data_IF_901136461685
#
_entry.id   IF_901136461685
#
_cell.length_a   1.000
_cell.length_b   1.000
_cell.length_c   1.000
_cell.angle_alpha   90.00
_cell.angle_beta   90.00
_cell.angle_gamma   90.00
#
_symmetry.space_group_name_H-M   'P 1'
#
loop_
_entity.id
_entity.type
_entity.pdbx_description
1 polymer ?
#
# COMPACT_ATOMS: atom_id res chain seq x y z
N UNK A 1 22.92 3.86 -12.64
CA UNK A 1 22.01 4.67 -13.79
C UNK A 1 22.32 5.83 -13.74
N UNK A 2 21.73 6.69 -15.31
CA UNK A 2 21.77 7.80 -15.44
C UNK A 2 20.78 8.34 -15.42
N UNK A 3 20.50 9.40 -15.13
CA UNK A 3 19.07 10.13 -14.72
C UNK A 3 17.89 9.72 -16.18
N UNK A 4 18.17 9.00 -17.72
CA UNK A 4 17.22 8.93 -18.22
C UNK A 4 16.67 7.29 -18.22
N UNK A 5 17.28 6.58 -17.47
CA UNK A 5 17.03 5.31 -17.31
C UNK A 5 16.33 5.19 -15.68
N UNK A 6 16.23 6.66 -15.05
CA UNK A 6 15.37 6.44 -13.68
C UNK A 6 13.95 6.83 -14.00
N UNK A 7 13.68 7.35 -15.06
CA UNK A 7 12.44 8.16 -15.36
C UNK A 7 11.44 7.10 -16.36
N UNK A 8 12.24 6.17 -16.93
CA UNK A 8 11.59 5.01 -17.56
C UNK A 8 10.64 4.12 -16.13
N UNK A 9 11.77 4.32 -15.12
CA UNK A 9 10.90 3.27 -14.25
C UNK A 9 8.91 3.63 -13.76
N UNK A 10 9.02 5.36 -13.67
CA UNK A 10 7.94 6.29 -12.88
C UNK A 10 6.58 5.86 -14.31
N UNK A 11 7.40 6.39 -15.48
CA UNK A 11 6.18 6.20 -16.79
C UNK A 11 5.26 5.12 -16.70
N UNK A 12 5.50 3.75 -16.21
CA UNK A 12 4.72 2.68 -16.57
C UNK A 12 3.65 3.00 -15.42
N UNK A 13 3.61 3.79 -14.83
CA UNK A 13 2.25 4.20 -13.45
C UNK A 13 1.49 5.12 -14.06
N UNK A 14 -0.01 4.48 -14.07
CA UNK A 14 -1.22 5.31 -14.26
C UNK A 14 -0.48 6.59 -13.65
N UNK A 15 -0.46 7.00 -12.79
CA UNK A 15 -0.21 8.32 -12.17
C UNK A 15 0.15 9.44 -13.47
N UNK A 16 1.52 8.34 -13.35
CA UNK A 16 2.79 9.19 -14.78
C UNK A 16 2.85 9.18 -15.80
N UNK A 17 2.19 8.25 -16.46
CA UNK A 17 2.25 7.59 -17.79
C UNK A 17 1.84 8.77 -18.94
N UNK A 18 0.92 9.88 -18.46
CA UNK A 18 0.56 10.88 -19.36
C UNK A 18 1.40 12.36 -19.50
N UNK A 19 2.66 12.07 -18.52
CA UNK A 19 3.51 13.15 -19.00
C UNK A 19 4.64 13.26 -19.76
N UNK A 20 4.59 14.76 -20.74
CA UNK A 20 5.77 14.53 -21.46
C UNK A 20 7.18 14.12 -21.28
N UNK A 21 8.17 14.59 -22.19
CA UNK A 21 9.51 14.45 -21.70
C UNK A 21 10.01 15.45 -21.27
N UNK A 22 9.24 16.79 -21.63
CA UNK A 22 9.70 18.12 -20.73
C UNK A 22 9.28 18.46 -19.16
N UNK A 23 7.82 17.82 -19.09
CA UNK A 23 7.63 17.67 -17.83
C UNK A 23 7.79 16.92 -16.94
N UNK A 24 8.90 15.78 -17.38
CA UNK A 24 9.27 15.03 -16.47
C UNK A 24 10.74 15.60 -16.09
N UNK A 25 11.37 16.12 -16.77
CA UNK A 25 12.41 17.09 -17.03
C UNK A 25 12.10 18.06 -15.76
N UNK A 26 11.22 18.80 -15.59
CA UNK A 26 10.46 19.52 -14.64
C UNK A 26 10.34 18.88 -13.22
N UNK A 27 10.03 17.57 -13.33
CA UNK A 27 9.88 16.55 -12.27
C UNK A 27 10.95 16.25 -11.35
N UNK A 28 12.23 16.15 -12.31
CA UNK A 28 13.46 15.85 -11.95
C UNK A 28 14.40 16.86 -10.91
N UNK A 29 13.77 18.09 -11.05
CA UNK A 29 14.21 19.18 -10.20
C UNK A 29 13.37 19.64 -9.09
N UNK A 30 12.26 18.97 -8.55
CA UNK A 30 11.42 18.66 -7.52
C UNK A 30 11.20 17.15 -6.52
N UNK A 31 11.91 16.48 -7.40
CA UNK A 31 12.20 14.83 -6.57
C UNK A 31 13.70 14.75 -6.41
N UNK A 32 13.79 13.57 -5.26
CA UNK A 32 14.57 12.93 -4.64
C UNK A 32 14.41 11.48 -4.80
N UNK A 33 15.65 10.59 -5.52
CA UNK A 33 15.50 9.30 -5.68
C UNK A 33 15.65 8.99 -4.27
N UNK A 34 15.37 7.56 -3.30
CA UNK A 34 15.86 7.45 -2.27
C UNK A 34 15.71 6.09 -2.42
N UNK A 35 17.51 5.44 -2.05
CA UNK A 35 17.35 4.05 -2.19
C UNK A 35 17.44 3.56 -0.53
N UNK A 36 16.40 2.35 0.05
CA UNK A 36 16.82 1.92 1.20
C UNK A 36 16.72 0.48 1.33
N UNK A 37 17.60 0.13 2.79
CA UNK A 37 17.87 -1.31 2.78
C UNK A 37 16.30 -1.70 3.89
N UNK A 38 16.48 -3.34 3.42
CA UNK A 38 14.84 -3.62 4.24
C UNK A 38 15.38 -2.91 6.11
N UNK A 39 14.73 -2.53 6.55
CA UNK A 39 14.83 -2.19 8.26
C UNK A 39 14.91 -0.82 8.18
N UNK A 40 15.42 -0.12 7.59
CA UNK A 40 15.57 1.44 7.57
C UNK A 40 14.20 2.38 7.38
N UNK A 41 14.06 3.30 8.18
CA UNK A 41 13.20 4.05 8.43
C UNK A 41 13.02 4.86 7.02
N UNK A 42 12.44 5.17 6.58
CA UNK A 42 11.86 6.42 5.46
C UNK A 42 11.96 8.12 6.08
N UNK A 43 11.25 7.14 7.49
CA UNK A 43 10.84 8.71 7.83
C UNK A 43 10.48 7.72 9.28
N UNK A 44 10.75 8.54 10.65
CA UNK A 44 10.44 8.28 12.10
C UNK A 44 9.72 9.62 12.37
N UNK A 45 8.77 9.86 13.53
CA UNK A 45 8.34 10.31 13.97
C UNK A 45 8.49 12.00 14.21
N UNK A 46 10.13 12.55 14.93
CA UNK A 46 10.11 13.59 15.18
C UNK A 46 10.99 14.67 13.99
N UNK A 47 9.78 14.20 13.01
CA UNK A 47 10.34 15.76 11.97
C UNK A 47 9.08 15.92 11.36
N UNK A 48 8.78 17.06 11.35
CA UNK A 48 7.41 17.63 10.30
C UNK A 48 7.87 17.39 8.72
N UNK A 49 7.19 16.00 8.64
CA UNK A 49 7.22 15.62 6.74
C UNK A 49 6.62 16.58 6.27
N UNK A 50 7.46 17.29 5.54
CA UNK A 50 7.00 17.95 4.36
C UNK A 50 7.31 17.17 2.82
N UNK A 51 6.99 15.98 3.01
CA UNK A 51 6.79 15.18 1.49
C UNK A 51 6.33 14.25 1.15
N UNK A 52 5.86 14.21 -0.04
CA UNK A 52 5.47 12.94 -0.28
C UNK A 52 6.14 12.06 -1.13
N UNK A 53 6.14 10.72 -1.03
CA UNK A 53 6.82 9.82 -1.50
C UNK A 53 5.32 8.62 -2.33
N UNK A 54 6.34 8.43 -3.42
CA UNK A 54 6.45 7.40 -4.67
C UNK A 54 6.94 5.95 -4.18
N UNK A 55 6.33 4.76 -4.48
CA UNK A 55 7.17 3.60 -4.14
C UNK A 55 7.44 2.83 -5.58
N UNK A 56 8.63 3.17 -6.05
CA UNK A 56 8.79 2.44 -7.08
C UNK A 56 9.28 0.90 -7.33
N UNK A 57 9.77 0.77 -6.22
CA UNK A 57 9.99 -0.94 -6.14
C UNK A 57 9.85 -1.29 -4.37
N UNK A 58 9.74 -2.44 -4.40
CA UNK A 58 9.78 -2.70 -2.86
C UNK A 58 8.21 -2.53 -1.92
N UNK A 59 8.63 -2.44 -0.72
CA UNK A 59 7.50 -2.56 0.01
C UNK A 59 7.73 -1.46 1.30
N UNK A 60 6.47 -0.70 1.82
CA UNK A 60 6.69 0.27 3.13
C UNK A 60 5.64 -0.23 3.91
N UNK A 61 5.97 -0.56 5.11
CA UNK A 61 5.40 -0.62 6.31
C UNK A 61 4.87 0.84 6.82
N UNK A 62 3.71 1.19 7.18
CA UNK A 62 3.36 2.38 7.78
C UNK A 62 2.62 2.33 9.34
N UNK A 63 2.99 2.56 9.84
CA UNK A 63 2.63 2.65 11.79
C UNK A 63 2.91 3.19 12.52
N UNK A 64 2.57 3.58 13.73
CA UNK A 64 3.12 4.31 14.56
C UNK A 64 3.35 3.18 15.79
N UNK A 65 3.84 3.85 17.10
CA UNK A 65 4.34 3.17 18.36
C UNK A 65 3.39 3.57 18.91
N UNK A 66 2.63 2.23 20.25
CA UNK A 66 1.36 3.01 21.40
C UNK A 66 2.50 3.46 22.73
N UNK A 67 1.27 3.86 23.08
CA UNK A 67 1.87 4.04 24.85
C UNK A 67 2.79 3.21 25.76
N UNK A 68 2.23 1.56 24.94
CA UNK A 68 3.65 0.97 25.72
C UNK A 68 4.64 0.44 24.89
N UNK A 69 5.40 0.82 23.80
CA UNK A 69 6.36 0.90 23.04
C UNK A 69 6.05 0.11 22.07
N UNK A 70 4.42 -0.33 21.67
CA UNK A 70 5.08 -1.47 20.21
C UNK A 70 4.28 -0.86 18.99
N UNK A 71 5.16 -1.29 18.24
CA UNK A 71 4.83 -1.24 17.00
C UNK A 71 3.81 -1.60 16.33
N UNK A 72 2.53 -0.91 15.70
CA UNK A 72 1.51 -1.13 15.35
C UNK A 72 1.40 -0.88 14.03
N UNK A 73 0.78 -1.72 12.86
CA UNK A 73 0.84 -1.55 11.42
C UNK A 73 -0.03 -1.07 11.21
N UNK A 74 -0.62 -0.14 10.49
CA UNK A 74 -1.51 0.67 10.07
C UNK A 74 -1.81 0.00 8.32
N UNK A 75 -0.22 0.08 8.07
CA UNK A 75 -0.68 0.09 6.01
C UNK A 75 0.56 -0.43 5.58
N UNK A 76 0.74 -1.20 4.78
CA UNK A 76 1.53 -1.54 3.97
C UNK A 76 1.50 -0.96 2.28
N UNK A 77 2.15 -0.42 2.00
CA UNK A 77 2.59 0.73 0.72
C UNK A 77 3.26 -0.17 0.09
N UNK A 78 2.51 -0.51 -1.57
CA UNK A 78 3.16 -0.90 -2.22
C UNK A 78 3.34 -0.81 -3.64
N UNK A 79 4.26 -1.37 -4.38
CA UNK A 79 4.67 -0.21 -5.74
C UNK A 79 3.83 0.56 -6.04
N UNK A 80 3.84 1.61 -6.49
CA UNK A 80 2.85 2.50 -7.89
C UNK A 80 1.95 3.37 -6.56
N UNK A 81 2.09 3.14 -5.67
CA UNK A 81 1.53 3.68 -4.49
C UNK A 81 2.22 4.95 -3.85
N UNK A 82 1.42 5.70 -3.31
CA UNK A 82 1.69 6.93 -2.34
C UNK A 82 1.84 7.12 -0.93
N UNK A 83 2.60 7.33 -0.30
CA UNK A 83 2.37 7.86 1.18
C UNK A 83 2.84 9.31 1.50
N UNK A 84 3.01 8.85 2.51
CA UNK A 84 3.76 10.08 3.46
C UNK A 84 2.41 11.30 3.67
N UNK A 85 2.71 12.51 3.24
CA UNK A 85 1.88 13.90 3.37
C UNK A 85 0.55 13.69 1.95
N UNK A 86 -0.14 12.76 2.34
CA UNK A 86 -1.40 12.72 1.22
C UNK A 86 -2.01 13.70 1.30
N UNK A 87 -2.22 14.46 2.59
CA UNK A 87 -3.64 15.69 1.98
C UNK A 87 -2.87 17.25 1.36
N UNK A 88 -1.42 16.92 1.37
CA UNK A 88 -1.01 18.20 0.87
C UNK A 88 -1.09 19.28 1.85
N UNK A 89 -0.91 19.03 3.18
CA UNK A 89 -1.35 20.15 4.17
C UNK A 89 0.08 19.71 5.15
N UNK A 90 0.38 20.44 5.65
CA UNK A 90 1.87 20.35 6.63
C UNK A 90 0.94 20.05 8.16
N UNK A 91 1.08 19.02 8.57
CA UNK A 91 0.27 18.29 9.65
C UNK A 91 1.76 17.13 10.23
N UNK A 92 1.65 17.38 11.35
CA UNK A 92 2.33 16.38 12.44
C UNK A 92 2.05 15.01 12.69
N UNK A 93 1.71 13.96 12.20
CA UNK A 93 1.30 12.95 12.61
C UNK A 93 2.34 12.10 13.93
N UNK A 94 2.18 12.71 14.74
CA UNK A 94 2.43 12.35 16.21
C UNK A 94 2.72 10.79 16.18
N UNK A 95 3.94 9.71 16.20
CA UNK A 95 4.12 8.51 16.59
C UNK A 95 4.52 7.73 15.42
N UNK A 96 4.15 8.22 14.05
CA UNK A 96 4.27 7.75 12.86
C UNK A 96 5.23 7.43 12.58
N UNK A 97 5.95 6.21 11.54
CA UNK A 97 6.70 5.90 10.96
C UNK A 97 6.49 5.56 9.99
N UNK A 98 7.47 5.32 8.74
CA UNK A 98 7.61 4.68 7.04
C UNK A 98 8.74 3.47 7.66
N UNK A 99 8.79 2.65 7.10
CA UNK A 99 9.79 1.52 7.25
C UNK A 99 9.96 0.75 5.89
N UNK A 100 10.98 0.77 5.26
CA UNK A 100 11.26 -0.45 4.07
C UNK A 100 11.41 -1.85 4.47
N UNK A 101 10.69 -2.60 4.07
CA UNK A 101 9.82 -3.82 4.26
C UNK A 101 10.16 -5.19 3.64
N UNK A 102 10.46 -6.43 4.02
CA UNK A 102 11.06 -7.69 3.24
C UNK A 102 12.37 -7.20 2.41
N UNK A 103 12.40 -6.03 1.66
CA UNK A 103 13.11 -5.90 0.80
C UNK A 103 13.81 -4.68 0.59
N UNK A 104 14.89 -4.08 0.06
CA UNK A 104 15.11 -3.42 -0.46
C UNK A 104 13.76 -2.27 -0.87
N UNK A 105 13.91 -0.79 -0.89
CA UNK A 105 13.38 -0.27 -1.61
C UNK A 105 13.81 0.84 -2.83
N UNK A 106 13.00 1.37 -3.56
CA UNK A 106 13.42 2.80 -4.22
C UNK A 106 12.28 3.49 -3.97
N UNK A 107 12.28 4.45 -3.66
CA UNK A 107 11.36 5.46 -3.21
C UNK A 107 12.06 6.89 -4.81
N UNK A 108 10.75 7.59 -4.85
CA UNK A 108 10.77 9.06 -5.21
C UNK A 108 10.21 9.70 -4.43
N UNK A 109 10.74 10.82 -3.98
CA UNK A 109 10.40 12.06 -2.86
C UNK A 109 10.02 13.40 -3.07
N UNK A 110 9.08 13.34 -2.90
CA UNK A 110 8.44 15.22 -3.32
C UNK A 110 8.52 16.25 -2.25
N UNK A 111 8.93 17.47 -2.64
CA UNK A 111 8.33 18.50 -1.75
C UNK A 111 7.01 19.00 -1.41
N UNK A 112 5.93 18.81 -0.27
CA UNK A 112 4.32 18.81 -1.04
C UNK A 112 3.95 20.84 -1.58
N UNK A 113 5.43 21.46 -1.77
CA UNK A 113 5.16 22.82 -1.80
C UNK A 113 5.88 22.71 -3.76
N UNK A 114 6.63 21.72 -3.76
CA UNK A 114 6.60 21.68 -5.60
C UNK A 114 6.00 20.58 -6.31
N UNK A 115 5.47 19.91 -5.02
CA UNK A 115 4.68 19.05 -5.49
C UNK A 115 2.69 19.54 -6.15
N UNK A 116 2.71 20.68 -5.22
CA UNK A 116 1.16 21.35 -5.35
C UNK A 116 1.84 22.25 -6.33
N UNK A 117 2.68 23.13 -6.87
CA UNK A 117 3.12 23.55 -8.10
C UNK A 117 2.94 22.78 -9.32
N UNK A 118 3.04 21.78 -8.77
CA UNK A 118 2.90 20.59 -10.54
C UNK A 118 1.25 20.13 -10.76
N UNK A 119 1.03 20.22 -9.61
CA UNK A 119 -0.23 19.89 -9.72
C UNK A 119 -1.52 21.26 -10.43
N UNK A 120 -0.85 22.04 -10.00
CA UNK A 120 -1.42 23.56 -10.48
C UNK A 120 -0.97 23.53 -12.09
N UNK A 121 -0.10 23.38 -12.43
CA UNK A 121 0.45 23.43 -13.62
C UNK A 121 -0.27 22.24 -14.40
N UNK A 122 -0.21 21.03 -14.09
CA UNK A 122 -1.03 19.66 -14.86
C UNK A 122 -2.26 19.61 -14.15
N UNK A 123 -3.41 19.74 -14.68
CA UNK A 123 -4.78 19.70 -14.15
C UNK A 123 -5.06 17.87 -14.80
N UNK A 124 -4.32 17.54 -15.70
CA UNK A 124 -4.70 15.74 -15.28
C UNK A 124 -4.04 15.07 -14.64
N UNK A 125 -3.03 16.16 -14.18
CA UNK A 125 -2.02 14.68 -13.09
C UNK A 125 -3.26 15.04 -11.56
N UNK A 126 -2.98 16.26 -11.89
CA UNK A 126 -4.27 16.89 -10.53
C UNK A 126 -5.45 15.80 -10.44
N UNK A 127 -6.23 15.54 -11.36
CA UNK A 127 -7.42 14.95 -11.61
C UNK A 127 -6.96 13.56 -10.86
N UNK A 128 -6.03 12.48 -11.20
CA UNK A 128 -5.34 11.47 -11.36
C UNK A 128 -5.20 11.21 -9.35
N UNK A 129 -4.14 12.39 -9.27
CA UNK A 129 -3.78 12.62 -7.70
C UNK A 129 -5.23 12.32 -6.86
N UNK A 130 -6.23 13.38 -7.36
CA UNK A 130 -7.64 13.26 -6.74
C UNK A 130 -8.09 11.77 -6.48
N UNK A 131 -8.60 11.52 -7.77
CA UNK A 131 -8.99 9.83 -7.81
C UNK A 131 -8.16 8.73 -7.16
N UNK A 132 -7.12 8.88 -6.89
CA UNK A 132 -5.93 8.23 -6.10
C UNK A 132 -6.25 8.18 -4.42
N UNK A 133 -6.31 9.97 -3.93
CA UNK A 133 -7.06 10.31 -2.76
C UNK A 133 -8.25 9.48 -2.40
N UNK A 134 -9.13 9.67 -3.25
CA UNK A 134 -10.35 9.70 -3.01
C UNK A 134 -10.54 7.57 -3.29
N UNK A 135 -9.96 6.60 -3.89
CA UNK A 135 -9.50 5.53 -3.75
C UNK A 135 -9.44 4.93 -2.57
N UNK A 136 -7.92 5.50 -1.83
CA UNK A 136 -7.70 5.73 -0.38
C UNK A 136 -8.74 5.33 0.76
N UNK A 137 -9.56 6.76 0.42
CA UNK A 137 -10.33 6.93 1.33
C UNK A 137 -11.39 6.34 1.78
N UNK A 138 -11.89 6.24 0.62
CA UNK A 138 -13.57 4.25 0.21
C UNK A 138 -12.65 3.38 0.83
N UNK A 139 -11.27 3.23 0.65
CA UNK A 139 -10.60 1.85 1.16
C UNK A 139 -10.38 1.75 2.72
N UNK A 140 -10.29 3.30 3.26
CA UNK A 140 -9.89 3.26 4.92
C UNK A 140 -11.52 3.29 5.14
N UNK A 141 -12.72 3.71 4.66
CA UNK A 141 -13.73 3.52 4.99
C UNK A 141 -14.68 2.12 4.93
N UNK A 142 -13.83 1.40 3.85
CA UNK A 142 -14.71 0.27 4.16
C UNK A 142 -13.80 -0.83 5.16
N UNK A 143 -12.82 -0.63 5.34
CA UNK A 143 -12.14 -0.90 6.92
C UNK A 143 -12.46 -0.75 7.51
N UNK A 144 -12.74 0.93 8.12
CA UNK A 144 -13.58 0.67 9.37
C UNK A 144 -15.16 0.21 9.23
N UNK A 145 -16.01 -0.10 8.42
CA UNK A 145 -16.87 -0.94 8.24
C UNK A 145 -16.77 -2.05 8.18
N UNK A 146 -16.24 -2.83 7.73
CA UNK A 146 -15.41 -4.10 8.50
C UNK A 146 -15.22 -4.37 9.56
N UNK A 147 -14.71 -3.17 9.97
CA UNK A 147 -14.46 -3.38 12.13
C UNK A 147 -15.62 -3.06 12.74
N UNK A 148 -16.51 -2.61 11.89
CA UNK A 148 -17.81 -2.58 12.85
C UNK A 148 -18.77 -3.28 13.08
N UNK A 149 -18.88 -4.39 11.83
CA UNK A 149 -19.74 -4.78 11.37
C UNK A 149 -19.49 -6.53 10.80
N UNK A 150 -18.42 -6.78 11.15
CA UNK A 150 -18.51 -7.90 10.49
C UNK A 150 -17.18 -8.43 11.71
N UNK A 151 -17.45 -10.01 11.38
CA UNK A 151 -16.31 -10.99 12.47
C UNK A 151 -14.97 -10.71 11.80
N UNK A 152 -13.83 -11.54 12.80
CA UNK A 152 -12.84 -11.57 12.12
C UNK A 152 -12.70 -12.38 10.81
N UNK A 153 -13.50 -13.57 10.78
CA UNK A 153 -13.26 -14.36 9.82
C UNK A 153 -13.88 -13.91 8.30
N UNK A 154 -15.01 -13.12 8.91
CA UNK A 154 -15.27 -12.02 7.53
C UNK A 154 -13.97 -11.18 7.22
N UNK A 155 -13.77 -10.35 7.86
CA UNK A 155 -12.40 -9.25 7.62
C UNK A 155 -11.38 -10.03 6.94
N UNK A 156 -10.84 -11.23 7.35
CA UNK A 156 -9.47 -11.59 7.21
C UNK A 156 -9.94 -12.17 5.56
N UNK A 157 -11.36 -12.94 5.07
CA UNK A 157 -11.72 -13.07 3.92
C UNK A 157 -11.95 -11.60 3.15
N UNK A 158 -12.09 -10.55 3.53
CA UNK A 158 -12.29 -9.58 2.80
C UNK A 158 -11.21 -8.98 2.17
N UNK A 159 -10.42 -9.15 3.51
CA UNK A 159 -8.32 -8.41 3.11
C UNK A 159 -8.25 -9.04 2.20
N UNK A 160 -7.81 -10.07 2.06
CA UNK A 160 -7.37 -11.67 1.18
C UNK A 160 -7.96 -11.18 0.24
N UNK A 161 -9.31 -11.18 -0.43
CA UNK A 161 -9.92 -10.61 -1.34
C UNK A 161 -9.93 -9.94 -2.36
N UNK A 162 -9.26 -8.33 -1.03
CA UNK A 162 -8.74 -6.87 -1.88
C UNK A 162 -7.24 -7.11 -2.59
N UNK A 163 -6.82 -7.83 -1.95
CA UNK A 163 -5.10 -8.15 -2.16
C UNK A 163 -5.49 -9.24 -3.56
N UNK A 164 -6.08 -9.91 -3.76
CA UNK A 164 -6.54 -10.66 -4.75
C UNK A 164 -6.83 -9.66 -6.05
N UNK A 165 -7.37 -8.97 -5.61
CA UNK A 165 -8.25 -8.25 -6.71
C UNK A 165 -7.60 -7.20 -7.71
N UNK A 166 -6.22 -6.77 -6.85
CA UNK A 166 -5.19 -6.47 -7.51
C UNK A 166 -4.77 -6.99 -8.64
N UNK A 167 -4.60 -8.76 -8.87
CA UNK A 167 -3.36 -9.27 -9.74
C UNK A 167 -4.77 -10.34 -10.46
N UNK A 168 -5.97 -10.24 -10.35
CA UNK A 168 -6.73 -10.91 -11.04
C UNK A 168 -7.08 -10.64 -12.55
N UNK A 169 -6.17 -11.73 -13.53
CA UNK A 169 -7.19 -11.05 -15.21
C UNK A 169 -8.33 -11.78 -15.08
N UNK A 170 -8.80 -10.85 -16.05
CA UNK A 170 -10.36 -11.10 -16.09
C UNK A 170 -10.80 -11.94 -16.99
N UNK A 171 -10.24 -12.64 -17.09
CA UNK A 171 -10.50 -14.26 -17.65
C UNK A 171 -9.91 -15.55 -16.48
N UNK A 172 -9.69 -15.82 -15.78
CA UNK A 172 -8.87 -16.29 -15.09
C UNK A 172 -9.67 -16.80 -13.40
N UNK A 173 -10.05 -17.91 -13.19
CA UNK A 173 -10.46 -18.36 -11.75
C UNK A 173 -9.71 -19.01 -10.69
N UNK A 174 -8.21 -19.30 -11.06
CA UNK A 174 -7.33 -19.46 -9.53
C UNK A 174 -6.18 -17.83 -10.55
N UNK A 175 -5.86 -17.33 -9.10
CA UNK A 175 -5.01 -16.16 -8.91
C UNK A 175 -4.21 -16.23 -7.39
N UNK A 176 -2.94 -16.29 -7.47
CA UNK A 176 -1.85 -16.18 -6.62
C UNK A 176 -1.23 -14.60 -6.95
N UNK A 177 -1.01 -14.45 -5.68
CA UNK A 177 -0.29 -13.39 -5.16
C UNK A 177 0.81 -13.95 -4.30
N UNK A 178 2.02 -12.82 -4.04
CA UNK A 178 2.88 -12.89 -3.56
C UNK A 178 2.50 -12.90 -2.02
N UNK A 179 2.90 -13.93 -1.34
CA UNK A 179 3.27 -13.24 0.22
C UNK A 179 4.10 -12.57 0.74
N UNK A 180 4.02 -11.25 1.12
CA UNK A 180 5.22 -10.11 1.52
C UNK A 180 4.40 -10.16 3.21
N UNK A 181 3.01 -10.35 3.57
CA UNK A 181 2.22 -10.24 4.96
C UNK A 181 3.26 -11.67 5.92
N UNK A 182 3.53 -10.71 7.39
CA UNK A 182 3.48 -12.46 7.98
C UNK A 182 1.54 -11.93 8.93
N UNK A 183 1.73 -12.79 9.66
CA UNK A 183 0.14 -13.02 10.75
C UNK A 183 0.14 -12.04 11.51
N UNK A 184 1.06 -11.82 11.93
CA UNK A 184 1.22 -10.10 12.92
C UNK A 184 0.74 -8.98 12.13
N UNK A 185 1.08 -8.72 10.63
CA UNK A 185 0.59 -8.12 10.03
C UNK A 185 -0.82 -7.70 9.59
N UNK A 186 -0.81 -8.88 9.07
CA UNK A 186 -2.62 -9.45 8.62
C UNK A 186 -3.23 -8.93 10.07
N UNK A 187 -3.20 -9.66 11.40
CA UNK A 187 -3.60 -9.24 12.50
C UNK A 187 -3.86 -7.73 12.91
N UNK A 188 -2.69 -7.00 12.56
CA UNK A 188 -2.98 -5.62 12.82
C UNK A 188 -3.84 -4.36 11.75
N UNK A 189 -3.68 -5.36 10.41
CA UNK A 189 -4.63 -4.74 9.28
C UNK A 189 -6.16 -5.10 9.02
N UNK A 190 -6.73 -6.35 9.85
CA UNK A 190 -8.08 -6.36 9.78
C UNK A 190 -8.28 -6.19 11.87
N UNK A 191 -7.38 -6.03 12.61
CA UNK A 191 -7.80 -5.59 14.11
C UNK A 191 -7.96 -6.74 14.60
N UNK A 192 -7.09 -8.05 15.01
CA UNK A 192 -7.33 -8.97 15.42
C UNK A 192 -5.82 -9.61 16.25
N UNK A 193 -5.95 -10.75 16.41
CA UNK A 193 -4.15 -11.29 17.17
C UNK A 193 -4.23 -12.09 16.04
N UNK A 194 -2.61 -12.22 15.82
CA UNK A 194 -2.09 -12.93 15.57
C UNK A 194 -2.66 -14.44 15.17
N UNK A 195 -2.69 -15.60 16.65
CA UNK A 195 -3.09 -16.48 17.24
C UNK A 195 -4.27 -16.50 16.22
N UNK A 196 -5.46 -15.78 16.20
CA UNK A 196 -6.87 -15.85 15.49
C UNK A 196 -6.24 -15.56 13.88
N UNK A 197 -5.79 -15.20 13.79
CA UNK A 197 -5.56 -15.11 12.01
C UNK A 197 -4.77 -16.40 11.53
N UNK A 198 -3.84 -17.02 12.33
CA UNK A 198 -2.74 -18.11 12.33
C UNK A 198 -4.13 -19.06 12.37
N UNK A 199 -4.83 -19.46 12.80
CA UNK A 199 -6.54 -20.38 13.57
C UNK A 199 -7.07 -20.28 11.80
N UNK A 200 -7.84 -18.76 11.01
CA UNK A 200 -8.62 -18.94 10.59
C UNK A 200 -7.49 -19.09 9.21
N UNK A 201 -6.48 -19.00 8.48
CA UNK A 201 -5.78 -19.47 7.73
C UNK A 201 -5.99 -20.76 7.73
N UNK A 202 -5.30 -21.81 8.71
CA UNK A 202 -5.37 -22.87 8.56
C UNK A 202 -7.12 -23.45 8.17
N UNK A 203 -7.94 -22.85 8.64
CA UNK A 203 -9.55 -23.54 8.28
C UNK A 203 -9.57 -22.90 6.78
N UNK A 204 -8.99 -22.01 6.53
CA UNK A 204 -9.44 -20.97 5.17
C UNK A 204 -8.94 -22.28 3.97
N UNK A 205 -7.76 -23.29 4.32
CA UNK A 205 -6.88 -23.71 3.23
C UNK A 205 -7.30 -24.86 3.60
N UNK A 206 -7.94 -25.76 4.70
CA UNK A 206 -8.44 -26.60 5.34
C UNK A 206 -9.54 -26.74 4.28
N UNK A 207 -10.74 -25.51 4.03
CA UNK A 207 -11.57 -25.72 3.47
C UNK A 207 -11.24 -25.30 1.66
N UNK A 208 -9.98 -25.25 1.58
CA UNK A 208 -9.76 -25.38 0.48
C UNK A 208 -9.90 -23.89 -0.29
N UNK A 209 -10.15 -22.74 0.32
CA UNK A 209 -10.24 -21.48 -0.10
C UNK A 209 -9.58 -21.20 -0.60
N UNK A 210 -8.56 -21.45 0.25
CA UNK A 210 -6.71 -20.57 -0.02
C UNK A 210 -5.43 -21.55 -0.09
N UNK A 211 -4.54 -21.54 -1.04
CA UNK A 211 -3.56 -22.02 -0.50
C UNK A 211 -2.37 -21.38 0.25
N UNK A 212 -1.65 -21.23 1.15
CA UNK A 212 -0.83 -20.32 1.70
C UNK A 212 0.45 -21.06 2.46
N UNK A 213 1.20 -20.48 1.33
CA UNK A 213 2.71 -20.88 1.84
C UNK A 213 3.88 -19.26 2.08
N UNK A 214 4.85 -19.57 2.17
CA UNK A 214 6.10 -18.58 2.40
C UNK A 214 6.33 -17.99 1.18
N UNK A 215 5.94 -17.67 0.16
CA UNK A 215 6.09 -17.08 -0.67
C UNK A 215 4.71 -16.63 -1.60
N UNK A 216 3.67 -17.32 -1.36
CA UNK A 216 2.66 -17.13 -1.99
C UNK A 216 1.52 -17.37 -1.42
N UNK A 217 0.24 -16.79 -1.54
CA UNK A 217 -1.37 -17.37 -1.55
C UNK A 217 -2.16 -17.15 -2.43
N UNK A 218 -2.49 -18.23 -2.92
CA UNK A 218 -2.96 -18.72 -4.06
C UNK A 218 -4.57 -18.80 -3.82
N UNK A 219 -5.48 -18.49 -4.78
CA UNK A 219 -7.26 -18.96 -4.07
C UNK A 219 -7.43 -20.05 -5.88
N UNK A 220 -7.63 -20.41 -5.53
CA UNK A 220 -7.81 -22.10 -6.30
C UNK A 220 -9.01 -21.61 -7.47
N UNK A 221 -10.09 -21.21 -6.32
CA UNK A 221 -11.26 -20.55 -6.80
C UNK A 221 -12.22 -19.11 -6.65
N UNK A 222 -11.64 -18.07 -7.56
CA UNK A 222 -11.82 -16.76 -7.15
C UNK A 222 -13.18 -16.39 -6.68
N UNK A 223 -14.42 -17.37 -7.64
CA UNK A 223 -15.76 -17.39 -7.38
C UNK A 223 -15.84 -17.69 -5.99
N UNK A 224 -15.03 -19.01 -5.41
CA UNK A 224 -15.74 -19.41 -3.85
C UNK A 224 -15.58 -18.33 -3.01
N UNK A 225 -14.61 -17.41 -2.97
CA UNK A 225 -14.29 -16.72 -1.97
C UNK A 225 -15.24 -15.06 -1.99
N UNK A 226 -15.21 -14.93 -3.21
CA UNK A 226 -16.47 -13.61 -3.02
C UNK A 226 -17.46 -14.25 -3.12
N UNK A 227 -18.18 -15.57 -3.13
CA UNK A 227 -19.24 -15.98 -2.76
C UNK A 227 -19.30 -15.84 -1.11
N UNK A 228 -18.20 -16.18 -0.68
CA UNK A 228 -18.18 -15.99 1.29
C UNK A 228 -18.10 -14.69 1.78
N UNK A 229 -17.96 -13.85 0.92
CA UNK A 229 -17.81 -12.45 0.95
C UNK A 229 -19.53 -11.95 1.02
N UNK A 230 -19.50 -12.30 0.42
CA UNK A 230 -21.46 -11.65 -0.05
C UNK A 230 -22.59 -12.33 1.19
N UNK A 231 -22.00 -13.68 1.62
CA UNK A 231 -23.10 -14.43 2.49
C UNK A 231 -22.68 -13.62 3.88
N UNK A 232 -21.93 -13.02 4.51
CA UNK A 232 -21.63 -12.64 5.72
C UNK A 232 -21.45 -10.95 5.41
#
# INVERSE_FOLDING_TARGET
MSADQKWLLIRNYDLWAHLTDEEYDELNIVHNFIEARKGDYIYFEAFHHNKLYFVKEGYIRIGFIDDSGREVIREIIQKGELFGQITLEKNSLNGEFAQAYKNSVSLCAFSIEDFQKLLQKKPALALKYSKQVGSKLRHIENRLLNLLNKDVKTRLINFLWQLAQKQVAPSSNTTCIPNYLTHEDIANLIGSSRQTVTTLINELAAEGLITYNRNEICFPDVKKIQNHKDVA
#
